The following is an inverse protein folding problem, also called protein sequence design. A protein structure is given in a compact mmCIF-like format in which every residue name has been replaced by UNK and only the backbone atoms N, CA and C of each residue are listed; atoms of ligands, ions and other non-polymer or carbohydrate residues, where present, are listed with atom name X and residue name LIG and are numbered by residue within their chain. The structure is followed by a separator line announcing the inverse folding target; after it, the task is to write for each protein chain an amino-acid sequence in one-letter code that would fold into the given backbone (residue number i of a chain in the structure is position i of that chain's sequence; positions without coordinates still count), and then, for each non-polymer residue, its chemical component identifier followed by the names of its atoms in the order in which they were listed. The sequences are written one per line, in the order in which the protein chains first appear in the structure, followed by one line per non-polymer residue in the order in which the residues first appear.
data_IF_076944325005
#
_entry.id   IF_076944325005
#
_cell.length_a   1.000
_cell.length_b   1.000
_cell.length_c   1.000
_cell.angle_alpha   90.00
_cell.angle_beta   90.00
_cell.angle_gamma   90.00
#
_symmetry.space_group_name_H-M   'P 1'
#
loop_
_entity.id
_entity.type
_entity.pdbx_description
1 polymer ?
#
# COMPACT_ATOMS: atom_id res chain seq x y z
N UNK A 1 -10.70 28.23 1.50
CA UNK A 1 -10.28 27.08 -0.06
C UNK A 1 -11.05 26.27 0.60
N UNK A 2 -12.11 26.16 -0.16
CA UNK A 2 -12.90 24.92 -0.05
C UNK A 2 -12.56 23.45 -0.32
N UNK A 3 -12.25 22.59 0.73
CA UNK A 3 -11.83 21.62 0.80
C UNK A 3 -12.60 20.43 0.15
N UNK A 4 -12.85 20.05 -1.07
CA UNK A 4 -14.22 19.08 -1.66
C UNK A 4 -13.31 17.81 -0.96
N UNK A 5 -13.72 17.73 0.39
CA UNK A 5 -13.42 16.11 0.65
C UNK A 5 -13.63 14.87 -0.28
N UNK A 6 -12.78 14.09 -0.40
CA UNK A 6 -12.78 12.65 -1.55
C UNK A 6 -14.02 11.81 -0.86
N UNK A 7 -15.01 11.93 -0.79
CA UNK A 7 -16.43 10.69 -1.12
C UNK A 7 -16.30 10.65 -2.04
N UNK A 8 -16.01 9.37 -2.29
CA UNK A 8 -16.25 8.45 -3.52
C UNK A 8 -17.35 7.63 -2.63
N UNK A 9 -18.18 7.48 -3.94
CA UNK A 9 -19.42 6.62 -3.72
C UNK A 9 -19.33 6.00 -4.84
N UNK A 10 -19.09 4.73 -4.81
CA UNK A 10 -19.25 3.74 -5.46
C UNK A 10 -20.71 2.43 -5.64
N UNK A 11 -20.62 2.32 -6.40
CA UNK A 11 -22.08 1.31 -7.12
C UNK A 11 -21.31 0.10 -7.69
N UNK A 12 -21.58 -1.27 -6.40
CA UNK A 12 -21.42 -2.52 -6.88
C UNK A 12 -22.45 -3.59 -7.30
N UNK A 13 -22.87 -4.33 -8.39
CA UNK A 13 -23.83 -4.87 -8.36
C UNK A 13 -23.34 -6.36 -8.45
N UNK A 14 -24.06 -7.00 -7.46
CA UNK A 14 -24.15 -8.30 -7.25
C UNK A 14 -24.46 -9.29 -7.82
N UNK A 15 -24.42 -10.47 -8.44
CA UNK A 15 -25.13 -11.98 -8.47
C UNK A 15 -24.85 -12.32 -7.42
N UNK A 16 -26.01 -13.00 -6.46
CA UNK A 16 -25.77 -13.64 -5.40
C UNK A 16 -25.98 -15.51 -6.07
N UNK A 17 -25.04 -15.93 -5.87
CA UNK A 17 -24.79 -17.27 -6.43
C UNK A 17 -25.19 -18.51 -4.42
N UNK A 18 -25.87 -19.29 -4.90
CA UNK A 18 -25.89 -20.23 -3.84
C UNK A 18 -24.67 -21.54 -3.55
N UNK A 19 -24.28 -21.67 -2.27
CA UNK A 19 -23.57 -23.01 -2.21
C UNK A 19 -24.22 -23.94 -1.64
N UNK A 20 -24.58 -25.35 -2.28
CA UNK A 20 -25.12 -26.14 -1.34
C UNK A 20 -24.57 -26.89 -0.24
N UNK A 21 -24.08 -27.15 1.00
CA UNK A 21 -23.47 -27.98 1.70
C UNK A 21 -24.35 -29.29 2.11
N UNK A 22 -23.97 -30.49 2.76
CA UNK A 22 -24.18 -31.65 2.17
C UNK A 22 -25.26 -32.44 2.89
N UNK A 23 -26.08 -30.97 3.82
CA UNK A 23 -27.12 -31.17 4.60
C UNK A 23 -28.54 -30.07 4.24
N UNK A 24 -28.45 -29.76 3.20
CA UNK A 24 -29.78 -28.80 2.22
C UNK A 24 -29.41 -27.53 2.82
N UNK A 25 -28.40 -27.03 3.32
CA UNK A 25 -27.92 -26.02 3.62
C UNK A 25 -27.23 -25.04 2.49
N UNK A 26 -27.93 -24.11 2.20
CA UNK A 26 -27.15 -22.95 1.09
C UNK A 26 -26.40 -21.77 2.27
N UNK A 27 -25.28 -21.30 1.56
CA UNK A 27 -24.42 -20.38 2.17
C UNK A 27 -24.37 -19.15 1.25
N UNK A 28 -24.45 -18.13 1.81
CA UNK A 28 -24.46 -17.10 0.61
C UNK A 28 -22.85 -17.10 0.66
N UNK A 29 -21.63 -16.79 -0.29
CA UNK A 29 -20.80 -16.22 0.21
C UNK A 29 -20.61 -15.61 -1.35
N UNK A 30 -21.11 -14.25 -1.27
CA UNK A 30 -20.46 -13.50 -2.58
C UNK A 30 -19.31 -12.33 -2.03
N UNK A 31 -18.25 -12.41 -3.05
CA UNK A 31 -17.31 -10.94 -3.20
C UNK A 31 -17.90 -10.03 -4.24
N UNK A 32 -17.74 -8.80 -4.56
CA UNK A 32 -17.56 -7.92 -5.62
C UNK A 32 -16.58 -8.25 -6.51
N UNK A 33 -16.89 -7.33 -7.44
CA UNK A 33 -15.37 -6.67 -8.35
C UNK A 33 -14.38 -5.91 -7.43
N UNK A 34 -13.57 -6.15 -7.01
CA UNK A 34 -12.56 -4.92 -6.81
C UNK A 34 -13.14 -3.79 -7.23
N UNK A 35 -12.85 -2.92 -6.61
CA UNK A 35 -12.82 -1.30 -6.68
C UNK A 35 -11.90 -0.72 -5.89
N UNK A 36 -11.76 0.45 -6.29
CA UNK A 36 -10.79 1.53 -5.66
C UNK A 36 -10.71 2.88 -5.19
N UNK A 37 -10.52 3.24 -4.12
CA UNK A 37 -10.41 4.34 -3.93
C UNK A 37 -8.89 4.99 -4.35
N UNK A 38 -8.91 6.13 -5.27
CA UNK A 38 -7.38 6.57 -5.36
C UNK A 38 -6.95 7.93 -5.35
N UNK A 39 -6.09 8.82 -4.77
CA UNK A 39 -6.10 10.27 -5.08
C UNK A 39 -4.69 10.05 -4.94
N UNK A 40 -3.90 11.40 -5.58
CA UNK A 40 -2.67 11.60 -5.62
C UNK A 40 -1.44 10.50 -5.68
N UNK A 41 -1.79 9.58 -6.92
CA UNK A 41 -0.83 8.57 -7.18
C UNK A 41 -1.05 7.09 -5.74
N UNK A 42 -1.96 7.45 -4.76
CA UNK A 42 -2.08 6.46 -3.52
C UNK A 42 -2.90 5.51 -4.02
N UNK A 43 -3.52 4.41 -3.81
CA UNK A 43 -4.86 3.95 -4.27
C UNK A 43 -4.58 2.65 -3.12
N UNK A 44 -5.95 2.60 -2.79
CA UNK A 44 -5.90 1.45 -2.03
C UNK A 44 -7.57 0.49 -2.46
N UNK A 45 -7.07 -0.94 -2.78
CA UNK A 45 -8.28 -1.49 -3.46
C UNK A 45 -9.32 -2.24 -2.26
N UNK A 46 -10.18 -2.35 -2.36
CA UNK A 46 -11.34 -2.91 -1.89
C UNK A 46 -12.41 -3.50 -2.24
N UNK A 47 -12.93 -4.75 -1.53
CA UNK A 47 -14.02 -5.88 -1.77
C UNK A 47 -15.09 -5.71 -0.88
N UNK A 48 -16.36 -5.78 -1.57
CA UNK A 48 -17.14 -5.87 -0.37
C UNK A 48 -17.62 -7.63 -0.63
N UNK A 49 -17.60 -8.20 0.91
CA UNK A 49 -18.30 -9.35 0.61
C UNK A 49 -19.45 -9.69 1.67
N UNK A 50 -20.31 -10.21 1.04
CA UNK A 50 -21.52 -10.94 1.14
C UNK A 50 -21.29 -12.55 2.33
N UNK A 51 -21.33 -12.49 3.88
CA UNK A 51 -21.19 -13.31 4.36
C UNK A 51 -22.30 -14.14 5.25
N UNK A 52 -22.75 -15.26 5.10
CA UNK A 52 -23.78 -15.83 6.10
C UNK A 52 -23.56 -16.76 6.83
N UNK A 53 -22.97 -16.18 8.05
CA UNK A 53 -23.05 -16.92 9.59
C UNK A 53 -24.44 -17.83 10.06
N UNK A 54 -24.15 -18.92 10.27
CA UNK A 54 -25.53 -19.99 11.24
C UNK A 54 -24.54 -20.17 12.42
N UNK A 55 -25.09 -19.57 13.35
CA UNK A 55 -24.56 -20.59 14.72
C UNK A 55 -25.88 -21.68 15.01
N UNK A 56 -25.44 -23.05 14.62
CA UNK A 56 -26.28 -24.04 14.92
C UNK A 56 -26.42 -24.31 16.34
N UNK A 57 -27.60 -24.50 17.33
CA UNK A 57 -27.76 -24.15 18.46
C UNK A 57 -27.58 -26.03 18.92
N UNK A 58 -26.49 -26.49 19.68
CA UNK A 58 -26.11 -27.74 19.82
C UNK A 58 -27.03 -28.44 21.30
N UNK A 59 -27.36 -27.45 21.44
CA UNK A 59 -28.31 -28.22 22.80
C UNK A 59 -29.24 -28.74 22.97
N UNK A 60 -29.27 -29.60 22.84
CA UNK A 60 -31.12 -30.32 23.15
C UNK A 60 -32.00 -30.21 24.37
N UNK A 61 -31.27 -29.67 25.54
CA UNK A 61 -32.06 -29.21 26.90
C UNK A 61 -32.50 -27.66 26.82
N UNK A 62 -31.24 -26.72 25.99
CA UNK A 62 -31.92 -25.31 25.87
C UNK A 62 -32.48 -24.74 24.75
N UNK A 63 -33.55 -24.38 24.74
CA UNK A 63 -34.32 -23.42 23.13
C UNK A 63 -33.66 -22.66 22.99
N UNK A 64 -32.35 -22.52 22.93
CA UNK A 64 -31.57 -21.28 22.04
C UNK A 64 -31.83 -21.45 20.47
N UNK A 65 -32.81 -20.55 19.95
CA UNK A 65 -32.65 -20.76 18.32
C UNK A 65 -31.71 -20.49 17.60
N UNK A 66 -31.50 -21.48 16.50
CA UNK A 66 -30.07 -20.95 15.61
C UNK A 66 -30.17 -19.73 15.20
N UNK A 67 -28.94 -18.74 15.42
CA UNK A 67 -29.00 -17.34 14.86
C UNK A 67 -28.57 -17.13 13.62
N UNK A 68 -28.95 -17.24 12.92
CA UNK A 68 -28.53 -16.53 11.51
C UNK A 68 -28.44 -15.51 10.74
N UNK A 69 -27.24 -14.98 10.51
CA UNK A 69 -26.83 -13.74 9.86
C UNK A 69 -26.36 -13.91 8.53
N UNK A 70 -26.77 -12.41 7.93
CA UNK A 70 -26.15 -12.17 6.75
C UNK A 70 -25.38 -11.01 7.20
N UNK A 71 -23.83 -10.73 7.03
CA UNK A 71 -23.17 -9.72 6.90
C UNK A 71 -22.22 -9.20 5.80
N UNK A 72 -22.66 -7.75 5.77
CA UNK A 72 -21.60 -6.78 4.94
C UNK A 72 -20.57 -6.62 5.36
N UNK A 73 -19.29 -7.20 4.32
CA UNK A 73 -17.84 -6.96 5.15
C UNK A 73 -17.18 -6.13 3.75
N UNK A 74 -16.44 -4.92 4.43
CA UNK A 74 -15.28 -4.33 3.54
C UNK A 74 -14.28 -5.45 3.41
N UNK A 75 -13.96 -5.49 2.79
CA UNK A 75 -12.24 -6.19 2.74
C UNK A 75 -11.66 -5.50 2.09
N UNK A 76 -10.04 -5.20 2.88
CA UNK A 76 -9.43 -4.04 2.10
C UNK A 76 -7.95 -5.04 1.33
N UNK A 77 -8.44 -5.23 0.06
CA UNK A 77 -7.36 -6.26 -0.63
C UNK A 77 -6.45 -5.65 -1.14
N UNK A 78 -5.57 -4.47 -1.33
CA UNK A 78 -4.49 -4.36 -1.26
C UNK A 78 -4.42 -2.69 -1.59
N UNK A 79 -3.18 -1.85 -1.17
CA UNK A 79 -2.68 -0.83 -1.24
C UNK A 79 -1.25 -0.57 -0.35
N UNK A 80 -0.60 0.68 0.05
CA UNK A 80 0.75 0.81 0.05
C UNK A 80 0.91 0.63 1.68
N UNK A 81 0.36 0.32 2.61
CA UNK A 81 0.35 -0.49 3.88
C UNK A 81 -0.34 -1.78 4.67
N UNK A 82 0.18 -2.15 5.23
CA UNK A 82 -0.47 -3.36 6.07
C UNK A 82 -1.55 -3.00 6.91
N UNK A 83 -1.95 -1.77 7.65
CA UNK A 83 -2.91 -1.55 8.34
C UNK A 83 -3.48 -0.40 7.38
N UNK A 84 -4.44 0.37 7.70
CA UNK A 84 -5.17 1.93 7.02
C UNK A 84 -6.48 1.80 8.17
N UNK A 85 -6.33 2.98 8.47
CA UNK A 85 -7.55 3.78 9.40
C UNK A 85 -7.87 4.82 8.81
N UNK A 86 -9.24 4.59 8.13
CA UNK A 86 -10.20 5.05 7.68
C UNK A 86 -11.55 6.05 8.78
N UNK A 87 -11.46 7.31 8.38
CA UNK A 87 -12.72 7.79 9.70
C UNK A 87 -13.75 7.58 9.57
N UNK A 88 -14.78 7.06 8.76
CA UNK A 88 -15.69 6.21 7.92
C UNK A 88 -15.62 5.11 6.94
N UNK A 89 -16.48 4.58 7.32
CA UNK A 89 -17.23 3.50 6.33
C UNK A 89 -18.35 3.26 6.45
N UNK A 90 -19.48 3.50 5.52
CA UNK A 90 -20.98 3.54 5.32
C UNK A 90 -21.22 2.32 4.08
N UNK A 91 -22.16 1.82 4.21
CA UNK A 91 -23.02 1.20 2.84
C UNK A 91 -24.43 1.04 3.08
N UNK A 92 -24.83 1.38 2.04
CA UNK A 92 -26.49 1.48 1.86
C UNK A 92 -26.62 0.32 0.87
N UNK A 93 -27.70 -0.15 0.95
CA UNK A 93 -28.61 -1.32 -0.19
C UNK A 93 -29.73 -0.22 -0.96
N UNK A 94 -29.54 -0.17 -1.68
CA UNK A 94 -30.67 0.26 -2.88
C UNK A 94 -31.11 -0.81 -4.15
N UNK A 95 -32.65 -0.34 -4.17
CA UNK A 95 -33.47 -0.89 -5.35
C UNK A 95 -33.17 -0.48 -7.02
N UNK A 96 -32.59 -1.64 -7.64
CA UNK A 96 -32.00 -1.55 -8.72
C UNK A 96 -32.70 -0.61 -9.68
N UNK A 97 -34.46 -0.80 -9.45
CA UNK A 97 -35.03 -0.34 -10.61
C UNK A 97 -35.81 1.48 -10.42
N UNK A 98 -35.82 1.56 -8.64
CA UNK A 98 -36.26 3.19 -8.27
C UNK A 98 -35.07 3.71 -7.94
N UNK A 99 -33.92 3.19 -7.59
CA UNK A 99 -33.10 3.73 -6.99
C UNK A 99 -32.90 3.98 -5.42
N UNK A 100 -33.82 3.56 -4.75
CA UNK A 100 -35.19 3.91 -3.22
C UNK A 100 -33.71 3.46 -2.67
N UNK A 101 -33.72 3.76 -1.11
CA UNK A 101 -32.38 2.87 -0.02
C UNK A 101 -33.49 1.67 0.15
N UNK A 102 -33.16 0.52 0.61
CA UNK A 102 -33.85 -0.80 0.99
C UNK A 102 -33.33 -0.74 2.57
N UNK A 103 -31.96 -0.65 2.58
CA UNK A 103 -31.28 -0.77 4.31
C UNK A 103 -30.35 0.01 4.01
N UNK A 104 -30.29 1.06 5.14
CA UNK A 104 -29.39 2.02 5.29
C UNK A 104 -28.29 2.08 6.81
N UNK A 105 -27.41 2.83 7.05
CA UNK A 105 -26.81 2.40 8.18
C UNK A 105 -26.09 1.45 8.88
N UNK A 106 -25.84 0.96 7.61
CA UNK A 106 -24.47 -0.14 7.65
C UNK A 106 -23.17 0.60 8.00
N UNK A 107 -21.97 0.56 9.46
CA UNK A 107 -21.25 1.41 9.52
C UNK A 107 -20.05 0.39 9.98
N UNK A 108 -18.73 1.56 9.90
CA UNK A 108 -17.53 0.89 10.80
C UNK A 108 -17.22 1.61 12.15
N UNK A 109 -18.62 2.11 12.64
CA UNK A 109 -18.39 2.85 13.71
C UNK A 109 -17.28 2.36 14.90
N UNK A 110 -17.32 0.75 15.32
CA UNK A 110 -16.40 0.57 16.27
C UNK A 110 -14.96 -0.42 15.69
N UNK A 111 -15.28 0.10 14.43
CA UNK A 111 -14.01 -0.91 13.61
C UNK A 111 -13.12 -0.02 12.31
N UNK A 112 -12.49 1.29 13.21
CA UNK A 112 -11.79 1.85 11.86
C UNK A 112 -10.76 1.99 11.20
N UNK A 113 -10.07 0.62 11.80
CA UNK A 113 -8.93 0.10 11.60
C UNK A 113 -8.65 -1.09 10.50
N UNK A 114 -8.44 -1.00 9.23
CA UNK A 114 -8.81 -2.65 8.24
C UNK A 114 -7.10 -2.63 8.18
N UNK A 115 -7.31 -4.06 8.30
CA UNK A 115 -5.69 -4.47 8.25
C UNK A 115 -6.10 -5.67 6.72
N UNK A 116 -5.04 -5.72 5.45
CA UNK A 116 -4.82 -5.97 4.24
C UNK A 116 -4.98 -7.62 4.33
N UNK A 117 -5.94 -7.85 3.18
CA UNK A 117 -6.41 -9.25 3.20
C UNK A 117 -7.51 -9.71 4.60
N UNK A 118 -7.82 -8.82 5.24
CA UNK A 118 -9.18 -9.14 6.24
C UNK A 118 -10.33 -8.75 5.16
N UNK A 119 -11.36 -9.12 5.96
CA UNK A 119 -13.04 -8.55 5.73
C UNK A 119 -13.23 -7.81 7.18
N UNK A 120 -13.63 -6.71 7.48
CA UNK A 120 -14.34 -5.88 8.38
C UNK A 120 -16.07 -5.81 8.22
N UNK A 121 -16.92 -6.44 9.10
CA UNK A 121 -18.07 -6.63 9.03
C UNK A 121 -18.48 -4.83 9.44
N UNK A 122 -19.41 -4.09 8.10
CA UNK A 122 -20.00 -2.88 8.50
C UNK A 122 -21.57 -3.35 9.22
N UNK A 123 -21.59 -2.86 10.27
CA UNK A 123 -22.76 -3.36 11.21
C UNK A 123 -24.19 -2.13 10.93
N UNK A 124 -25.32 -3.33 10.49
CA UNK A 124 -26.44 -2.62 11.04
C UNK A 124 -26.72 -2.78 12.58
N UNK A 125 -27.55 -1.48 12.46
CA UNK A 125 -28.99 -1.53 13.78
C UNK A 125 -29.66 -3.11 13.86
N UNK A 126 -29.20 -3.48 15.03
CA UNK A 126 -29.75 -4.63 15.60
C UNK A 126 -31.31 -4.52 15.41
N UNK A 127 -32.06 -4.06 15.37
CA UNK A 127 -33.61 -3.95 15.00
C UNK A 127 -33.87 -3.94 13.36
N UNK A 128 -33.09 -4.12 12.71
CA UNK A 128 -32.83 -4.28 11.10
C UNK A 128 -32.33 -5.61 10.73
N UNK A 129 -30.88 -5.84 11.58
CA UNK A 129 -30.46 -7.02 10.77
C UNK A 129 -31.24 -8.05 10.74
N UNK A 130 -32.35 -8.34 11.43
CA UNK A 130 -33.23 -10.06 10.97
C UNK A 130 -33.80 -9.26 9.85
N UNK A 131 -34.44 -8.50 9.14
CA UNK A 131 -35.03 -8.05 8.20
C UNK A 131 -34.08 -7.98 6.76
N UNK A 132 -32.82 -7.95 7.01
CA UNK A 132 -31.83 -7.81 6.17
C UNK A 132 -31.40 -8.70 5.83
N UNK A 133 -31.40 -10.17 6.49
CA UNK A 133 -31.40 -11.55 6.67
C UNK A 133 -32.05 -11.75 6.11
N UNK A 134 -33.47 -12.14 6.59
CA UNK A 134 -34.45 -12.79 5.39
C UNK A 134 -34.84 -11.93 4.35
N UNK A 135 -34.50 -10.85 3.94
CA UNK A 135 -34.32 -10.26 2.90
C UNK A 135 -33.64 -10.68 1.91
N UNK A 136 -32.11 -10.66 2.39
CA UNK A 136 -30.93 -11.69 0.98
C UNK A 136 -31.73 -12.78 0.84
N UNK A 137 -32.31 -13.76 2.17
CA UNK A 137 -32.58 -15.42 1.94
C UNK A 137 -33.78 -15.23 1.03
N UNK A 138 -34.47 -14.49 0.93
CA UNK A 138 -36.00 -14.70 0.21
C UNK A 138 -35.54 -13.77 -1.30
N UNK A 139 -34.60 -13.25 -1.42
CA UNK A 139 -33.80 -12.30 -3.05
C UNK A 139 -32.62 -13.17 -3.02
N UNK A 140 -32.46 -15.01 -2.85
CA UNK A 140 -31.61 -15.10 -3.65
C UNK A 140 -31.58 -15.65 -4.92
N UNK A 141 -30.63 -15.15 -5.33
CA UNK A 141 -30.70 -15.89 -7.35
C UNK A 141 -31.05 -14.25 -8.00
N UNK A 142 -31.31 -12.70 -6.93
CA UNK A 142 -31.67 -12.12 -7.07
C UNK A 142 -30.53 -10.92 -7.63
N UNK A 143 -30.47 -9.38 -8.00
CA UNK A 143 -29.31 -8.68 -8.02
C UNK A 143 -29.44 -7.93 -6.99
N UNK A 144 -28.23 -7.61 -5.97
CA UNK A 144 -27.98 -6.59 -4.93
C UNK A 144 -27.31 -5.57 -5.47
N UNK A 145 -27.83 -4.44 -5.02
CA UNK A 145 -27.03 -3.15 -5.32
C UNK A 145 -26.52 -2.65 -4.00
N UNK A 146 -25.33 -2.59 -3.72
CA UNK A 146 -24.46 -2.13 -2.49
C UNK A 146 -23.82 -0.75 -2.49
N UNK A 147 -24.13 0.35 -2.21
CA UNK A 147 -23.30 1.36 -2.41
C UNK A 147 -22.54 1.51 -1.12
N UNK A 148 -21.14 1.99 -1.53
CA UNK A 148 -20.36 2.03 -0.31
C UNK A 148 -19.51 3.55 -0.06
N UNK A 149 -19.73 3.95 0.65
CA UNK A 149 -19.03 5.29 1.09
C UNK A 149 -17.72 5.21 2.08
N UNK A 150 -16.27 5.24 1.86
CA UNK A 150 -15.61 5.52 2.78
C UNK A 150 -14.79 7.16 2.67
N UNK A 151 -14.74 7.01 3.73
CA UNK A 151 -13.80 8.52 4.68
C UNK A 151 -12.45 8.38 4.71
N UNK A 152 -11.99 9.02 4.00
CA UNK A 152 -10.01 8.86 4.51
C UNK A 152 -9.34 10.43 4.90
N UNK A 153 -8.28 10.32 5.39
CA UNK A 153 -7.97 11.59 5.89
C UNK A 153 -6.91 11.60 4.85
N UNK A 154 -7.27 12.76 4.32
CA UNK A 154 -6.03 13.65 2.40
C UNK A 154 -4.71 13.33 2.99
N UNK A 155 -4.10 13.37 4.20
CA UNK A 155 -2.63 12.63 4.60
C UNK A 155 -2.52 11.16 4.21
N UNK A 156 -3.26 10.98 3.92
CA UNK A 156 -3.07 8.68 4.12
C UNK A 156 -2.90 9.09 2.50
N UNK A 157 -3.24 9.83 1.39
CA UNK A 157 -2.75 10.16 0.06
C UNK A 157 -1.37 10.88 -0.23
N UNK A 158 -1.01 10.95 1.00
CA UNK A 158 0.81 11.28 0.55
C UNK A 158 1.50 10.40 0.45
N UNK A 159 2.12 9.98 -1.58
CA UNK A 159 2.50 8.93 -1.39
C UNK A 159 4.02 8.82 -0.63
N UNK A 160 4.85 9.82 -0.19
CA UNK A 160 5.69 10.35 0.66
C UNK A 160 5.76 9.76 1.88
N UNK A 161 4.71 9.67 2.55
CA UNK A 161 4.17 8.90 3.85
C UNK A 161 4.58 7.79 4.30
N UNK A 162 5.12 7.12 2.64
CA UNK A 162 4.97 5.26 2.79
C UNK A 162 6.55 5.20 2.60
N UNK A 163 7.26 6.07 2.73
CA UNK A 163 8.69 5.92 2.07
C UNK A 163 9.29 6.41 3.49
N UNK A 164 10.62 6.15 3.91
CA UNK A 164 11.48 6.11 5.07
C UNK A 164 11.67 7.72 5.00
N UNK A 165 11.24 8.40 6.43
CA UNK A 165 11.54 9.92 6.25
C UNK A 165 13.00 10.19 6.43
N UNK A 166 13.39 10.49 4.73
CA UNK A 166 14.83 11.15 4.77
C UNK A 166 15.27 12.47 5.13
N UNK A 167 13.92 13.18 5.56
CA UNK A 167 14.22 14.64 5.79
C UNK A 167 14.72 14.46 7.35
N UNK A 168 14.17 13.97 8.24
CA UNK A 168 14.50 13.62 9.39
C UNK A 168 15.52 13.07 9.73
N UNK A 169 16.16 11.89 8.71
CA UNK A 169 17.09 10.84 8.42
C UNK A 169 18.51 11.94 8.28
N UNK A 170 18.46 13.00 7.34
CA UNK A 170 19.26 13.88 6.79
C UNK A 170 19.27 14.88 7.94
N UNK A 171 18.78 15.14 8.93
CA UNK A 171 18.55 16.13 9.52
C UNK A 171 19.89 15.99 10.92
N UNK A 172 20.14 14.52 10.83
CA UNK A 172 21.41 14.05 11.51
C UNK A 172 22.60 14.61 10.75
N UNK A 173 23.04 16.00 10.94
CA UNK A 173 24.33 16.54 10.30
C UNK A 173 25.55 15.34 10.09
N UNK A 174 25.78 14.65 11.31
CA UNK A 174 26.88 13.90 11.29
C UNK A 174 26.64 13.29 10.44
N UNK A 175 25.90 12.47 10.29
CA UNK A 175 25.45 10.84 9.57
C UNK A 175 25.43 11.97 8.04
N UNK A 176 25.07 12.88 7.79
CA UNK A 176 25.20 13.17 6.05
C UNK A 176 26.18 13.45 5.83
N UNK A 177 27.00 14.40 6.87
CA UNK A 177 28.35 15.08 6.27
C UNK A 177 29.33 13.36 6.56
N UNK A 178 29.19 12.72 6.97
CA UNK A 178 30.24 11.06 7.03
C UNK A 178 29.76 10.55 5.84
N UNK A 179 28.27 10.58 5.16
CA UNK A 179 28.18 9.93 3.83
C UNK A 179 28.94 10.67 2.65
N UNK A 180 28.34 12.14 2.81
CA UNK A 180 29.31 12.82 1.85
C UNK A 180 30.85 12.70 1.76
N UNK A 181 31.66 12.90 3.73
CA UNK A 181 33.34 11.90 3.05
C UNK A 181 33.58 10.95 2.34
N UNK A 182 32.41 9.84 3.04
CA UNK A 182 33.35 8.54 2.37
C UNK A 182 32.97 8.77 1.06
N UNK A 183 31.25 9.35 0.04
CA UNK A 183 31.71 8.98 -1.04
C UNK A 183 32.59 10.17 -1.99
N UNK A 184 33.23 11.27 -1.29
CA UNK A 184 34.13 12.25 -1.52
C UNK A 184 35.41 11.22 -1.80
N UNK A 185 35.77 10.66 -0.55
CA UNK A 185 36.52 9.08 -0.63
C UNK A 185 37.00 8.29 -1.52
N UNK A 186 35.64 7.40 -1.85
CA UNK A 186 35.31 6.98 -3.02
C UNK A 186 35.88 7.34 -4.05
N UNK A 187 35.33 8.76 -4.81
CA UNK A 187 36.02 9.31 -5.49
C UNK A 187 37.30 9.78 -5.92
N UNK A 188 37.86 10.06 -4.79
CA UNK A 188 39.14 10.34 -4.64
C UNK A 188 40.61 9.12 -4.99
N UNK A 189 39.60 8.12 -4.59
CA UNK A 189 40.37 6.59 -4.55
C UNK A 189 41.20 6.58 -3.15
N UNK A 190 40.75 6.77 -2.18
CA UNK A 190 41.66 6.98 -0.83
C UNK A 190 41.02 6.19 0.14
N UNK A 191 39.41 5.36 -0.34
CA UNK A 191 39.31 3.98 0.25
C UNK A 191 39.63 2.94 -0.38
N UNK A 192 40.18 1.50 -0.03
CA UNK A 192 40.45 0.19 -0.39
C UNK A 192 38.70 -0.33 0.27
N UNK A 193 38.39 -0.49 -0.99
CA UNK A 193 37.43 -1.17 -1.27
C UNK A 193 37.80 -2.96 -1.45
N UNK A 194 37.37 -3.64 -0.42
CA UNK A 194 37.77 -5.45 -0.91
C UNK A 194 36.93 -5.80 -1.99
N UNK A 195 37.86 -6.36 -3.10
CA UNK A 195 37.30 -6.86 -4.14
C UNK A 195 36.19 -6.05 -5.14
N UNK A 196 36.62 -4.92 -5.01
CA UNK A 196 36.34 -3.95 -6.29
C UNK A 196 37.02 -3.80 -7.67
N UNK A 197 38.22 -3.98 -7.65
CA UNK A 197 38.80 -4.29 -8.54
C UNK A 197 38.20 -5.15 -9.45
N UNK A 198 38.51 -6.64 -8.78
CA UNK A 198 37.88 -7.88 -9.47
C UNK A 198 36.63 -7.67 -9.77
N UNK A 199 35.60 -6.77 -9.92
CA UNK A 199 34.14 -6.68 -10.10
C UNK A 199 34.48 -5.67 -11.11
N UNK A 200 35.36 -4.85 -11.34
CA UNK A 200 35.61 -3.63 -12.22
C UNK A 200 35.96 -4.43 -13.15
N UNK A 201 37.07 -5.69 -13.57
CA UNK A 201 37.84 -5.94 -14.44
C UNK A 201 35.92 -7.08 -14.96
N UNK A 202 35.18 -7.42 -14.06
CA UNK A 202 33.91 -8.26 -14.67
C UNK A 202 33.26 -7.65 -15.37
N UNK A 203 33.17 -6.21 -15.43
CA UNK A 203 32.20 -5.15 -15.98
C UNK A 203 30.41 -5.63 -15.23
N UNK A 204 30.45 -5.92 -14.00
CA UNK A 204 29.34 -5.85 -13.60
C UNK A 204 29.20 -4.75 -12.23
N UNK A 205 28.62 -3.77 -13.42
CA UNK A 205 28.44 -2.20 -12.63
C UNK A 205 27.34 -2.51 -11.60
N UNK A 206 26.15 -2.99 -11.45
CA UNK A 206 25.59 -3.46 -10.62
C UNK A 206 26.12 -4.18 -8.75
N UNK A 207 26.90 -5.12 -9.39
CA UNK A 207 27.57 -5.56 -8.16
C UNK A 207 28.31 -4.74 -7.29
N UNK A 208 29.33 -4.21 -8.47
CA UNK A 208 29.72 -2.73 -7.69
C UNK A 208 29.15 -1.83 -6.89
N UNK A 209 28.19 -1.05 -7.75
CA UNK A 209 27.07 -0.42 -6.67
C UNK A 209 26.68 -0.84 -5.49
N UNK A 210 26.53 -2.50 -5.77
CA UNK A 210 26.20 -3.11 -4.08
C UNK A 210 27.23 -3.45 -3.51
N UNK A 211 28.40 -3.63 -3.88
CA UNK A 211 29.48 -3.80 -2.98
C UNK A 211 30.03 -2.56 -2.28
N UNK A 212 29.95 -1.18 -2.64
CA UNK A 212 30.16 0.11 -2.67
C UNK A 212 28.96 0.51 -1.24
N UNK A 213 27.75 0.39 -1.71
CA UNK A 213 27.14 0.55 -1.33
C UNK A 213 27.09 0.18 -0.01
N UNK A 214 27.31 -1.21 0.22
CA UNK A 214 27.23 -2.08 1.48
C UNK A 214 28.62 -1.99 2.62
N UNK A 215 29.45 -1.91 1.81
CA UNK A 215 30.71 -0.97 2.07
C UNK A 215 30.80 0.25 3.33
N UNK A 216 30.18 1.20 2.46
CA UNK A 216 30.14 2.46 2.67
C UNK A 216 29.29 2.38 3.73
N UNK A 217 28.15 1.79 4.33
CA UNK A 217 27.28 1.83 5.11
C UNK A 217 27.41 0.94 6.05
N UNK A 218 28.79 0.30 6.10
CA UNK A 218 29.35 -0.22 7.14
C UNK A 218 30.53 0.65 7.72
N UNK A 219 30.88 1.54 6.79
CA UNK A 219 31.79 2.22 7.36
C UNK A 219 31.20 3.51 7.79
N UNK A 220 29.85 4.13 7.78
CA UNK A 220 29.50 5.62 8.23
C UNK A 220 28.79 5.16 9.67
N UNK A 221 28.63 3.58 9.71
CA UNK A 221 27.85 3.32 10.80
C UNK A 221 28.79 2.99 11.77
N UNK A 222 30.22 2.57 11.86
CA UNK A 222 31.75 2.30 12.78
C UNK A 222 31.59 3.88 12.83
N UNK A 223 31.56 4.84 12.15
CA UNK A 223 32.52 6.25 12.33
C UNK A 223 31.10 7.33 13.20
N UNK A 224 29.70 6.55 12.52
CA UNK A 224 28.30 7.43 13.36
C UNK A 224 28.47 6.96 14.87
N UNK A 225 28.85 5.88 15.14
CA UNK A 225 28.11 5.20 16.84
C UNK A 225 29.33 4.28 16.99
N UNK A 226 29.50 4.64 18.31
CA UNK A 226 30.85 4.07 19.30
C UNK A 226 30.44 2.51 19.14
N UNK A 227 30.98 1.86 19.48
CA UNK A 227 30.52 0.11 19.97
C UNK A 227 30.08 0.10 21.58
N UNK A 228 29.80 0.93 22.13
CA UNK A 228 29.26 1.66 23.14
C UNK A 228 27.74 1.88 23.29
N UNK A 229 27.35 2.23 22.18
CA UNK A 229 25.92 2.57 21.95
C UNK A 229 24.92 1.50 21.50
N UNK A 230 23.80 1.26 21.95
CA UNK A 230 22.91 0.39 21.81
C UNK A 230 22.55 0.71 20.57
N UNK A 231 22.56 0.21 18.92
CA UNK A 231 22.18 0.23 17.60
C UNK A 231 20.99 -0.03 17.93
N UNK A 232 19.50 0.73 17.67
CA UNK A 232 18.09 0.21 17.55
C UNK A 232 17.90 0.59 16.34
N UNK A 233 17.18 -0.98 15.95
CA UNK A 233 17.14 -0.76 14.28
C UNK A 233 16.41 0.58 13.50
N UNK A 234 16.06 1.11 14.21
CA UNK A 234 15.60 2.40 13.83
C UNK A 234 16.98 3.68 13.31
N UNK A 235 17.89 3.33 13.87
CA UNK A 235 18.89 3.95 13.73
C UNK A 235 19.57 3.57 12.62
N UNK A 236 19.75 2.06 12.70
CA UNK A 236 20.52 1.20 11.28
C UNK A 236 19.86 2.01 10.05
N UNK A 237 18.49 1.49 9.98
CA UNK A 237 17.37 2.49 9.00
C UNK A 237 17.36 3.93 8.90
N UNK A 238 17.81 4.57 9.48
CA UNK A 238 18.18 5.91 9.33
C UNK A 238 19.55 6.11 8.25
N UNK A 239 20.26 5.51 9.22
CA UNK A 239 21.64 5.56 8.62
C UNK A 239 21.37 5.04 6.74
N UNK A 240 20.99 4.09 6.48
CA UNK A 240 21.10 3.17 5.36
C UNK A 240 20.05 3.99 4.61
N UNK A 241 18.92 4.52 4.86
CA UNK A 241 18.34 5.73 4.27
C UNK A 241 19.10 6.86 3.88
N UNK A 242 19.92 7.93 4.36
CA UNK A 242 20.67 8.83 4.15
C UNK A 242 21.60 8.49 3.79
N UNK A 243 22.24 7.57 3.75
CA UNK A 243 23.22 6.82 2.51
C UNK A 243 23.07 6.55 1.40
N UNK A 244 21.80 5.76 1.21
CA UNK A 244 21.03 5.95 -0.17
C UNK A 244 20.51 7.39 -0.99
N UNK A 245 20.39 8.08 -0.14
CA UNK A 245 20.14 9.56 -0.48
C UNK A 245 20.94 9.99 -1.36
N UNK A 246 22.38 10.01 -0.91
CA UNK A 246 23.42 10.65 -0.79
C UNK A 246 24.10 9.50 -2.16
N UNK A 247 24.25 8.44 -2.04
CA UNK A 247 24.48 7.60 -3.04
C UNK A 247 23.86 7.81 -4.46
N UNK A 248 22.86 8.01 -4.14
CA UNK A 248 21.84 7.91 -4.97
C UNK A 248 22.10 9.27 -6.34
N UNK A 249 21.77 10.36 -5.03
CA UNK A 249 22.20 11.90 -5.93
C UNK A 249 23.95 11.96 -6.49
N UNK A 250 24.19 11.74 -5.64
CA UNK A 250 26.17 11.74 -5.98
C UNK A 250 27.24 10.94 -6.92
N UNK A 251 25.86 9.66 -7.06
CA UNK A 251 26.59 8.60 -7.82
C UNK A 251 25.90 8.43 -8.94
N UNK A 252 24.32 7.34 -8.81
CA UNK A 252 23.78 7.01 -9.55
C UNK A 252 23.19 7.88 -10.63
N UNK A 253 22.74 9.00 -10.46
CA UNK A 253 22.20 10.18 -11.00
C UNK A 253 23.08 10.84 -11.98
N UNK A 254 24.59 10.72 -11.50
CA UNK A 254 25.34 11.13 -12.35
C UNK A 254 25.56 10.48 -13.73
N UNK A 255 25.26 9.32 -13.66
CA UNK A 255 25.53 8.33 -15.19
C UNK A 255 24.15 8.60 -15.58
N UNK A 256 22.80 8.93 -15.17
CA UNK A 256 21.82 9.04 -15.76
C UNK A 256 22.05 10.30 -16.87
N UNK A 257 22.14 9.99 -18.06
CA UNK A 257 21.65 10.87 -19.13
C UNK A 257 20.15 11.17 -19.72
N UNK A 258 19.35 9.96 -20.24
CA UNK A 258 18.06 9.48 -20.67
C UNK A 258 17.21 8.76 -20.19
N UNK A 259 16.29 8.77 -20.29
CA UNK A 259 15.21 7.86 -19.71
C UNK A 259 15.34 6.42 -19.56
N UNK A 260 16.23 6.01 -21.07
CA UNK A 260 16.46 4.56 -20.90
C UNK A 260 17.57 4.27 -20.27
N UNK A 261 18.91 5.40 -19.30
CA UNK A 261 19.49 4.71 -18.33
C UNK A 261 18.65 4.59 -17.38
N UNK A 262 18.39 5.21 -17.43
CA UNK A 262 16.76 5.46 -15.74
C UNK A 262 16.26 4.21 -15.71
N UNK A 263 15.46 3.58 -16.80
CA UNK A 263 15.02 2.28 -16.06
C UNK A 263 16.27 1.52 -16.33
N UNK A 264 17.32 1.05 -17.14
CA UNK A 264 18.26 0.23 -16.88
C UNK A 264 19.14 0.39 -15.48
N UNK A 265 19.00 1.65 -14.94
CA UNK A 265 19.64 1.77 -13.26
C UNK A 265 18.41 1.06 -12.40
N UNK A 266 17.40 1.28 -12.63
CA UNK A 266 15.86 0.89 -11.84
C UNK A 266 16.11 -0.68 -12.12
N UNK A 267 16.09 -1.27 -12.69
CA UNK A 267 16.10 -2.89 -13.09
C UNK A 267 17.44 -3.46 -12.46
N UNK A 268 18.31 -2.46 -12.56
CA UNK A 268 19.52 -3.40 -11.83
C UNK A 268 19.81 -3.21 -10.70
N UNK A 269 19.30 -1.84 -9.83
CA UNK A 269 18.92 -1.92 -8.20
C UNK A 269 18.55 -2.87 -7.81
N UNK A 270 17.00 -3.15 -8.57
CA UNK A 270 15.96 -4.45 -8.45
C UNK A 270 17.22 -5.93 -8.34
N UNK A 271 17.75 -5.70 -9.48
CA UNK A 271 18.24 -7.37 -9.34
C UNK A 271 19.58 -7.78 -8.54
N UNK A 272 20.14 -6.23 -8.24
CA UNK A 272 21.58 -6.03 -7.19
C UNK A 272 21.02 -6.29 -5.73
N UNK A 273 19.44 -6.45 -5.39
CA UNK A 273 18.70 -6.69 -4.18
C UNK A 273 19.45 -5.45 -3.34
N UNK A 274 19.32 -4.11 -3.25
CA UNK A 274 19.43 -3.02 -2.59
C UNK A 274 18.44 -2.19 -2.36
N UNK A 275 17.76 -2.89 -1.25
CA UNK A 275 16.26 -2.02 -1.16
C UNK A 275 16.36 -0.83 -0.60
N UNK A 276 16.95 0.00 0.30
CA UNK A 276 17.39 1.49 0.47
C UNK A 276 17.38 2.05 -1.03
N UNK A 277 18.53 1.73 -1.42
CA UNK A 277 18.53 2.37 -3.01
C UNK A 277 17.45 2.53 -3.59
N UNK A 278 16.56 1.11 -3.79
CA UNK A 278 14.85 1.14 -4.59
C UNK A 278 14.19 1.95 -4.04
N UNK A 279 13.68 2.44 -2.72
CA UNK A 279 13.35 3.16 -1.92
C UNK A 279 13.30 4.33 -2.42
N UNK A 280 14.48 5.10 -2.53
CA UNK A 280 14.91 6.25 -3.08
C UNK A 280 14.60 6.80 -4.67
N UNK A 281 15.10 5.09 -5.00
CA UNK A 281 14.27 5.81 -6.53
C UNK A 281 12.95 5.89 -6.51
N UNK A 282 11.81 5.12 -5.84
CA UNK A 282 10.59 5.31 -5.56
C UNK A 282 10.50 6.80 -5.40
N UNK A 283 11.26 7.13 -4.25
CA UNK A 283 10.89 8.54 -3.66
C UNK A 283 10.78 9.74 -4.89
N UNK A 284 12.33 9.58 -5.40
CA UNK A 284 12.65 10.37 -6.74
C UNK A 284 11.38 10.55 -7.77
N UNK A 285 11.10 9.36 -8.02
CA UNK A 285 9.57 8.80 -8.87
C UNK A 285 8.82 10.09 -8.28
N UNK A 286 8.20 9.78 -6.95
CA UNK A 286 7.22 10.23 -6.63
C UNK A 286 6.93 11.54 -6.52
N UNK A 287 8.51 12.61 -6.27
CA UNK A 287 8.84 13.71 -6.33
C UNK A 287 8.58 14.27 -7.44
N UNK A 288 8.94 13.86 -8.47
CA UNK A 288 8.22 14.20 -9.82
C UNK A 288 7.07 14.62 -10.11
N UNK A 289 6.96 13.39 -9.66
CA UNK A 289 5.27 12.91 -10.29
C UNK A 289 3.94 14.10 -9.48
N UNK A 290 4.84 14.25 -7.89
CA UNK A 290 3.78 15.22 -7.11
C UNK A 290 4.39 16.74 -8.07
N UNK A 291 5.84 17.02 -8.49
CA UNK A 291 5.87 18.25 -9.20
C UNK A 291 5.68 18.60 -10.68
N UNK A 292 5.03 17.20 -11.12
CA UNK A 292 4.33 17.55 -12.28
C UNK A 292 3.15 17.81 -12.45
N UNK A 293 2.49 18.33 -11.55
CA UNK A 293 1.30 19.26 -11.24
C UNK A 293 1.99 20.62 -11.86
N UNK A 294 3.04 21.26 -12.33
CA UNK A 294 2.94 21.78 -13.35
C UNK A 294 4.59 20.86 -14.56
N UNK A 295 4.27 20.68 -15.57
CA UNK A 295 4.82 20.69 -16.83
C UNK A 295 6.25 20.06 -16.98
N UNK A 296 6.22 18.99 -17.25
CA UNK A 296 7.76 18.17 -18.10
C UNK A 296 7.25 17.46 -19.12
N UNK A 297 8.18 16.88 -20.20
CA UNK A 297 8.07 15.88 -21.03
C UNK A 297 8.80 14.36 -20.40
N UNK A 298 9.70 14.35 -19.18
CA UNK A 298 10.08 13.80 -19.11
C UNK A 298 9.56 12.28 -17.98
N UNK A 299 8.36 13.50 -17.32
CA UNK A 299 7.24 12.57 -16.29
C UNK A 299 6.73 11.98 -17.06
N UNK A 300 6.25 12.49 -18.14
CA UNK A 300 5.30 11.55 -19.10
C UNK A 300 5.52 10.37 -19.58
N UNK A 301 6.69 10.30 -19.71
CA UNK A 301 7.30 8.95 -19.85
C UNK A 301 7.41 8.12 -19.38
N UNK A 302 7.78 8.61 -17.27
CA UNK A 302 8.16 8.06 -16.45
C UNK A 302 6.60 7.28 -16.24
N UNK A 303 5.50 8.66 -16.69
CA UNK A 303 4.57 7.77 -15.91
C UNK A 303 3.75 6.49 -16.67
N UNK A 304 4.02 6.70 -18.30
CA UNK A 304 3.58 6.05 -18.92
C UNK A 304 4.47 4.34 -18.80
N UNK A 305 5.85 4.42 -18.67
CA UNK A 305 6.43 3.44 -18.28
C UNK A 305 5.66 2.19 -17.04
N UNK A 306 5.55 3.71 -15.88
CA UNK A 306 5.65 3.14 -14.52
C UNK A 306 4.15 2.03 -15.02
N UNK A 307 3.05 3.01 -15.99
CA UNK A 307 1.87 2.17 -16.31
C UNK A 307 2.01 0.69 -17.17
N UNK A 308 3.17 0.68 -18.33
CA UNK A 308 3.42 -0.29 -18.82
C UNK A 308 3.83 -1.51 -17.76
N UNK A 309 5.15 -1.42 -17.01
CA UNK A 309 5.38 -2.23 -16.65
C UNK A 309 4.80 -3.18 -15.06
N UNK A 310 3.97 -3.13 -14.63
CA UNK A 310 3.28 -3.94 -13.42
C UNK A 310 4.51 -3.52 -12.15
N UNK A 311 5.08 -2.10 -11.82
CA UNK A 311 5.40 -2.09 -10.71
C UNK A 311 5.27 -2.32 -9.64
N UNK A 312 5.07 -3.55 -9.10
CA UNK A 312 3.59 -4.39 -8.70
C UNK A 312 3.79 -3.87 -7.18
N UNK A 313 4.43 -2.94 -6.87
CA UNK A 313 3.99 -2.68 -5.47
C UNK A 313 3.85 -1.30 -4.71
N UNK A 314 3.49 -0.38 -5.51
CA UNK A 314 2.80 1.29 -4.89
C UNK A 314 2.20 1.99 -5.73
N UNK A 315 2.45 2.18 -7.35
CA UNK A 315 2.10 2.84 -8.10
C UNK A 315 1.38 2.14 -9.50
N UNK A 316 -0.60 2.59 -9.61
CA UNK A 316 -1.23 2.27 -10.39
C UNK A 316 -1.15 0.73 -11.11
N UNK A 317 -2.34 0.12 -10.63
CA UNK A 317 -3.45 -0.80 -11.63
C UNK A 317 -3.87 -0.12 -11.92
N UNK A 318 -4.66 0.75 -13.39
CA UNK A 318 -5.65 1.16 -13.37
C UNK A 318 -6.86 -0.02 -13.74
#
# INVERSE_FOLDING_TARGET
MYLVEPVRKEYCNYHFLSRLLENSEAIVLNVSPPFSTAYNGVQFTWALRLSDECVVSTCEYAAVPSVRRVFVLLYYKDGPCTDVTVEEAKASVICPQTGAELFTGFSSENAREFTKGSGWPLLLDKSLEKTFTDYVHNNIDAQLNVVVDIKFKSSLYDPLSYLPNVEKACRSQRIEKTCEDFIKAYFDNSVDIPNLDLLRAQGDKFSMHRLVFLFGCDRVEKECFSDQEELTELSLNLLRSTFAHVYFEKVLMREVQCFEDFISLLEGIGQAHIPPLRKEIERFICREVISVSNIFHFSLHLISFLLSQSLSYCFMRF
#
